data_IF_721118265110
#
_entry.id   IF_721118265110
#
_cell.length_a   1.000
_cell.length_b   1.000
_cell.length_c   1.000
_cell.angle_alpha   90.00
_cell.angle_beta   90.00
_cell.angle_gamma   90.00
#
_symmetry.space_group_name_H-M   'P 1'
#
loop_
_entity.id
_entity.type
_entity.pdbx_description
1 polymer ?
#
# COMPACT_ATOMS: atom_id res chain seq x y z
N UNK A 1 11.30 -32.43 15.09
CA UNK A 1 11.32 -32.49 14.41
C UNK A 1 10.63 -31.14 13.93
N UNK A 2 11.05 -30.08 13.58
CA UNK A 2 10.59 -28.63 13.39
C UNK A 2 10.71 -28.56 12.08
N UNK A 3 9.52 -28.54 11.18
CA UNK A 3 9.04 -27.99 10.23
C UNK A 3 9.27 -26.44 9.92
N UNK A 4 10.66 -26.49 9.23
CA UNK A 4 11.28 -24.78 9.25
C UNK A 4 9.85 -24.64 7.52
N UNK A 5 8.43 -23.82 8.15
CA UNK A 5 8.15 -22.84 6.83
C UNK A 5 8.96 -22.31 6.39
N UNK A 6 8.77 -23.21 4.86
CA UNK A 6 9.59 -22.15 3.93
C UNK A 6 9.44 -21.08 3.43
N UNK A 7 10.31 -20.08 3.32
CA UNK A 7 10.83 -18.85 3.42
C UNK A 7 9.92 -18.87 1.65
N UNK A 8 8.81 -17.59 1.60
CA UNK A 8 8.45 -17.13 0.35
C UNK A 8 9.08 -17.17 -0.91
N UNK A 9 8.95 -17.54 -1.25
CA UNK A 9 9.91 -17.65 -2.98
C UNK A 9 10.11 -16.42 -3.38
N UNK A 10 11.52 -16.04 -3.84
CA UNK A 10 11.04 -14.48 -4.31
C UNK A 10 10.27 -14.41 -5.51
N UNK A 11 9.27 -13.35 -5.53
CA UNK A 11 8.96 -13.23 -6.74
C UNK A 11 9.83 -12.42 -7.66
N UNK A 12 9.46 -13.22 -9.00
CA UNK A 12 9.75 -13.00 -10.60
C UNK A 12 10.91 -12.18 -10.39
N UNK A 13 11.98 -11.79 -10.96
CA UNK A 13 12.51 -10.18 -10.98
C UNK A 13 12.13 -9.67 -12.47
N UNK A 14 12.34 -8.35 -12.38
CA UNK A 14 11.66 -7.47 -12.79
C UNK A 14 12.80 -7.29 -13.50
N UNK A 15 12.70 -6.55 -15.10
CA UNK A 15 14.37 -6.61 -15.49
C UNK A 15 14.76 -5.38 -15.47
N UNK A 16 16.19 -5.02 -15.53
CA UNK A 16 16.61 -3.84 -14.86
C UNK A 16 16.34 -2.61 -15.49
N UNK A 17 15.19 -1.96 -15.12
CA UNK A 17 15.08 -0.61 -15.23
C UNK A 17 15.55 -0.08 -13.85
N UNK A 18 15.47 1.45 -13.57
CA UNK A 18 16.10 1.70 -12.33
C UNK A 18 15.37 0.87 -11.24
N UNK A 19 16.18 0.14 -10.99
CA UNK A 19 15.83 -0.60 -9.76
C UNK A 19 15.31 0.13 -8.59
N UNK A 20 13.92 0.42 -8.38
CA UNK A 20 13.14 0.53 -7.34
C UNK A 20 13.26 -0.02 -6.17
N UNK A 21 13.45 -0.14 -4.99
CA UNK A 21 13.65 -0.75 -3.69
C UNK A 21 12.32 -1.61 -3.82
N UNK A 22 12.44 -3.09 -3.48
CA UNK A 22 11.36 -3.67 -3.67
C UNK A 22 10.33 -3.37 -2.17
N UNK A 23 8.89 -3.57 -3.02
CA UNK A 23 8.05 -3.09 -2.18
C UNK A 23 6.98 -4.23 -1.39
N UNK A 24 6.95 -4.59 -0.21
CA UNK A 24 6.22 -5.87 0.03
C UNK A 24 5.26 -5.00 1.08
N UNK A 25 4.42 -5.35 1.14
CA UNK A 25 3.14 -5.43 1.77
C UNK A 25 2.18 -6.52 2.74
N UNK A 26 2.12 -6.39 3.67
CA UNK A 26 1.32 -7.47 5.03
C UNK A 26 0.15 -7.42 4.83
N UNK A 27 -0.69 -7.97 4.66
CA UNK A 27 -1.99 -7.15 5.18
C UNK A 27 -3.11 -8.76 5.61
N UNK A 28 -2.51 -9.93 5.55
CA UNK A 28 -3.17 -11.11 6.38
C UNK A 28 -2.88 -11.08 7.68
N UNK A 29 -3.31 -9.87 8.65
CA UNK A 29 -2.95 -9.21 9.65
C UNK A 29 -3.35 -7.82 9.98
N UNK A 30 -2.03 -7.15 10.72
CA UNK A 30 -1.84 -5.65 10.87
C UNK A 30 -1.01 -5.25 9.40
N UNK A 31 -1.68 -4.68 8.76
CA UNK A 31 -0.87 -3.72 7.52
C UNK A 31 0.11 -3.57 7.68
N UNK A 32 1.58 -3.76 7.40
CA UNK A 32 2.73 -3.66 7.39
C UNK A 32 3.74 -3.77 5.86
N UNK A 33 4.41 -2.28 5.88
CA UNK A 33 4.78 -1.88 4.45
C UNK A 33 6.10 -2.14 4.57
N UNK A 34 7.28 -2.93 4.06
CA UNK A 34 8.66 -2.63 3.42
C UNK A 34 8.72 -2.36 2.34
N UNK A 35 10.38 -1.12 2.27
CA UNK A 35 10.52 -1.08 1.28
C UNK A 35 12.06 -1.31 1.08
N UNK A 36 12.51 -1.99 0.18
CA UNK A 36 13.94 -2.54 0.35
C UNK A 36 14.24 -3.60 1.74
N UNK A 37 13.09 -4.09 2.03
CA UNK A 37 13.03 -5.06 3.15
C UNK A 37 13.00 -4.03 4.59
N UNK A 38 13.54 -2.76 4.64
CA UNK A 38 13.15 -1.99 5.64
C UNK A 38 11.57 -1.65 5.92
N UNK A 39 11.04 -1.87 7.46
CA UNK A 39 9.67 -1.41 7.59
C UNK A 39 9.41 -0.17 7.69
N UNK A 40 8.43 0.38 7.14
CA UNK A 40 8.26 1.77 6.97
C UNK A 40 7.01 2.47 8.13
N UNK A 41 7.99 3.14 9.11
CA UNK A 41 7.08 3.61 9.97
C UNK A 41 6.72 4.92 10.23
N UNK A 42 5.27 5.26 9.40
CA UNK A 42 4.84 6.63 9.41
C UNK A 42 3.64 7.00 10.29
N UNK A 43 3.28 8.04 10.66
CA UNK A 43 2.32 8.16 11.27
C UNK A 43 0.98 8.44 10.46
N UNK A 44 0.93 8.28 9.14
CA UNK A 44 -0.37 8.40 8.47
C UNK A 44 -0.60 7.01 8.07
N UNK A 45 0.10 6.33 8.27
CA UNK A 45 0.04 4.68 8.22
C UNK A 45 -1.25 4.02 8.84
N UNK A 46 -1.24 4.60 9.88
CA UNK A 46 -2.10 4.21 11.28
C UNK A 46 -3.61 4.93 10.51
N UNK A 47 -3.80 6.20 9.97
CA UNK A 47 -5.23 7.06 9.68
C UNK A 47 -6.22 5.15 8.91
N UNK A 48 -7.04 5.12 9.24
CA UNK A 48 -7.87 4.17 9.33
C UNK A 48 -7.96 4.34 7.50
N UNK A 49 -8.40 5.72 7.07
CA UNK A 49 -8.32 5.96 5.63
C UNK A 49 -7.34 5.87 4.90
N UNK A 50 -6.28 5.74 5.35
CA UNK A 50 -4.73 5.19 4.32
C UNK A 50 -4.77 3.59 4.46
N UNK A 51 -4.76 3.28 5.34
CA UNK A 51 -4.79 1.70 5.73
C UNK A 51 -6.04 0.74 4.84
N UNK A 52 -7.67 1.53 4.72
CA UNK A 52 -8.23 0.84 3.50
C UNK A 52 -7.77 1.47 2.38
N UNK A 53 -7.11 2.65 1.74
CA UNK A 53 -6.96 2.56 0.55
C UNK A 53 -5.89 1.71 0.19
N UNK A 54 -4.67 1.41 1.51
CA UNK A 54 -4.16 0.62 0.59
C UNK A 54 -4.03 -1.27 0.20
N UNK A 55 -5.44 -1.67 1.31
CA UNK A 55 -6.06 -2.72 1.43
C UNK A 55 -6.74 -2.87 -0.27
N UNK A 56 -7.73 -1.49 -0.83
CA UNK A 56 -8.01 -1.59 -1.82
C UNK A 56 -7.42 -1.80 -3.02
N UNK A 57 -6.38 -0.97 -2.59
CA UNK A 57 -5.08 -1.08 -3.71
C UNK A 57 -4.59 -2.42 -3.68
N UNK A 58 -4.23 -3.52 -3.33
CA UNK A 58 -4.04 -4.83 -3.20
C UNK A 58 -5.06 -5.53 -3.53
N UNK A 59 -6.08 -5.54 -3.65
CA UNK A 59 -7.28 -6.05 -4.17
C UNK A 59 -7.43 -5.64 -6.13
N UNK A 60 -7.52 -4.51 -6.03
CA UNK A 60 -7.54 -4.01 -6.66
C UNK A 60 -6.38 -3.37 -7.59
N UNK A 61 -5.32 -4.15 -8.08
CA UNK A 61 -4.17 -3.77 -8.80
C UNK A 61 -4.45 -2.75 -9.63
N UNK A 62 -5.33 -2.53 -10.52
CA UNK A 62 -5.33 -1.18 -11.15
C UNK A 62 -6.95 -0.67 -10.90
N UNK A 63 -7.40 0.37 -10.79
CA UNK A 63 -8.75 0.71 -10.16
C UNK A 63 -8.84 2.57 -10.82
N UNK A 64 -10.32 2.96 -11.42
CA UNK A 64 -10.27 4.05 -11.94
C UNK A 64 -10.80 4.91 -10.45
N UNK A 65 -10.15 6.31 -10.20
CA UNK A 65 -9.92 7.26 -9.14
C UNK A 65 -11.59 7.08 -8.94
N UNK A 66 -12.50 7.22 -9.45
CA UNK A 66 -14.04 7.41 -9.17
C UNK A 66 -14.13 6.52 -8.31
N UNK A 67 -13.95 5.15 -8.91
CA UNK A 67 -14.33 4.14 -7.91
C UNK A 67 -13.49 3.78 -6.80
N UNK A 68 -12.36 3.84 -6.65
CA UNK A 68 -11.45 3.77 -4.99
C UNK A 68 -12.43 4.68 -4.26
N UNK A 69 -12.95 6.50 -4.82
CA UNK A 69 -13.15 7.40 -4.00
C UNK A 69 -14.72 7.09 -3.50
N UNK A 70 -15.92 6.27 -4.32
CA UNK A 70 -16.94 5.76 -4.25
C UNK A 70 -16.70 4.83 -3.04
N UNK A 71 -15.84 3.44 -3.74
CA UNK A 71 -15.70 2.65 -2.35
C UNK A 71 -15.07 3.09 -1.17
N UNK A 72 -14.18 4.23 -0.96
CA UNK A 72 -13.76 4.35 0.53
C UNK A 72 -14.96 5.53 1.17
N UNK A 73 -15.63 6.45 0.18
CA UNK A 73 -16.37 7.08 0.90
C UNK A 73 -17.88 6.87 -0.10
N UNK A 74 -18.41 5.84 0.84
CA UNK A 74 -19.78 6.06 0.08
C UNK A 74 -21.11 6.76 0.23
N UNK A 75 -20.59 7.40 1.82
CA UNK A 75 -22.02 8.61 2.00
C UNK A 75 -21.52 10.22 1.75
N UNK A 76 -20.46 9.99 1.15
CA UNK A 76 -19.68 11.21 0.51
C UNK A 76 -20.52 11.58 -0.95
N UNK A 77 -20.70 12.91 -1.43
CA UNK A 77 -21.28 13.32 -2.60
C UNK A 77 -20.23 13.71 -3.66
N UNK A 78 -19.10 14.17 -3.14
CA UNK A 78 -17.86 14.19 -3.88
C UNK A 78 -16.56 13.90 -3.19
N UNK A 79 -16.26 12.52 -3.18
CA UNK A 79 -15.25 12.04 -2.15
C UNK A 79 -13.60 12.09 -2.74
N UNK A 80 -13.49 12.97 -4.42
CA UNK A 80 -12.52 13.04 -4.87
C UNK A 80 -11.06 13.81 -4.54
N UNK A 81 -11.94 14.80 -3.73
CA UNK A 81 -10.52 15.91 -2.91
C UNK A 81 -10.23 15.02 -1.93
N UNK A 82 -11.10 14.08 -1.27
CA UNK A 82 -10.70 13.37 0.10
C UNK A 82 -9.23 11.88 -0.67
N UNK A 83 -9.61 11.41 -1.79
CA UNK A 83 -9.24 10.32 -2.39
C UNK A 83 -7.40 10.98 -2.47
N UNK A 84 -7.35 12.15 -3.22
CA UNK A 84 -6.49 12.86 -3.74
C UNK A 84 -5.16 12.95 -2.29
N UNK A 85 -5.95 13.51 -1.51
CA UNK A 85 -5.54 14.08 0.30
C UNK A 85 -4.99 12.72 0.57
N UNK A 86 -6.05 11.33 0.85
CA UNK A 86 -5.09 10.42 1.04
C UNK A 86 -4.43 9.70 0.43
N UNK A 87 -4.08 9.94 -1.01
CA UNK A 87 -3.02 9.36 -1.87
C UNK A 87 -1.95 10.54 -1.62
N UNK A 88 -2.17 10.95 -1.29
CA UNK A 88 -0.62 11.84 -0.97
C UNK A 88 -0.50 11.74 0.54
N UNK A 89 -0.85 11.28 0.86
CA UNK A 89 -0.44 10.63 2.70
C UNK A 89 0.26 9.42 2.85
N UNK A 90 -0.19 8.33 1.68
CA UNK A 90 0.49 7.52 1.67
C UNK A 90 1.27 7.67 0.61
N UNK A 91 2.04 8.24 -0.07
CA UNK A 91 2.60 8.66 -0.57
C UNK A 91 4.06 9.43 -0.17
N UNK A 92 3.49 10.17 0.67
CA UNK A 92 4.82 11.02 1.85
C UNK A 92 5.26 9.88 2.50
N UNK A 93 3.94 9.27 3.26
CA UNK A 93 4.73 7.43 3.95
C UNK A 93 5.41 6.57 3.26
N UNK A 94 5.47 6.66 2.18
CA UNK A 94 6.16 5.58 1.63
C UNK A 94 7.24 6.21 0.11
N UNK A 95 7.22 7.13 0.23
CA UNK A 95 8.63 8.06 -0.44
C UNK A 95 8.87 9.33 0.21
N UNK A 96 9.57 8.59 1.23
CA UNK A 96 10.77 9.64 2.38
C UNK A 96 11.71 10.50 1.60
N UNK A 97 11.74 10.75 0.36
CA UNK A 97 12.63 11.46 -0.28
C UNK A 97 11.82 12.12 -1.09
N UNK A 98 10.69 12.21 -1.38
CA UNK A 98 10.07 13.19 -1.95
C UNK A 98 9.90 14.50 -1.35
#
# INVERSE_FOLDING_TARGET
>A
MSERVGDPAPGRPIAPGKLFPQLELRVLGPLMIRIGGVEIHHPDLRRSRVRELVHALVVHRSARRDVLADLLWPDLPDPRHNLRVTLDYLRGAIEPRR
#
